data_IF_875072873734
#
_entry.id   IF_875072873734
#
_cell.length_a   1.000
_cell.length_b   1.000
_cell.length_c   1.000
_cell.angle_alpha   90.00
_cell.angle_beta   90.00
_cell.angle_gamma   90.00
#
_symmetry.space_group_name_H-M   'P 1'
#
loop_
_entity.id
_entity.type
_entity.pdbx_description
1 polymer ?
#
# COMPACT_ATOMS: atom_id res chain seq x y z
N UNK A 1 14.75 -6.56 -1.97
CA UNK A 1 15.68 -6.00 -2.93
C UNK A 1 15.22 -5.58 -4.31
N UNK A 2 14.39 -5.53 -5.21
CA UNK A 2 13.82 -5.15 -6.27
C UNK A 2 13.25 -3.94 -5.72
N UNK A 3 12.17 -4.52 -5.15
CA UNK A 3 11.15 -3.49 -4.58
C UNK A 3 11.92 -2.01 -3.76
N UNK A 4 13.07 -2.47 -3.21
CA UNK A 4 13.62 -1.19 -2.66
C UNK A 4 14.77 -0.86 -3.86
N UNK A 5 14.86 -1.56 -4.28
CA UNK A 5 15.74 -0.48 -5.92
C UNK A 5 14.89 0.41 -6.90
N UNK A 6 13.78 -0.21 -6.77
CA UNK A 6 12.02 1.15 -7.65
C UNK A 6 11.93 2.29 -6.53
N UNK A 7 12.55 2.30 -5.31
CA UNK A 7 12.63 3.29 -4.29
C UNK A 7 14.17 4.40 -4.56
N UNK A 8 14.93 3.54 -4.82
CA UNK A 8 16.67 3.79 -4.62
C UNK A 8 16.91 4.51 -6.22
N UNK A 9 16.11 4.39 -6.74
CA UNK A 9 16.86 5.13 -8.55
C UNK A 9 16.27 6.79 -8.41
N UNK A 10 14.70 6.60 -7.78
CA UNK A 10 14.76 8.03 -7.61
C UNK A 10 15.28 9.05 -6.47
N UNK A 11 15.77 8.47 -5.33
CA UNK A 11 16.19 9.21 -4.25
C UNK A 11 17.82 9.45 -4.47
N UNK A 12 18.80 8.21 -4.97
CA UNK A 12 19.81 8.11 -4.59
C UNK A 12 20.20 9.85 -6.05
N UNK A 13 19.47 9.82 -6.68
CA UNK A 13 19.53 11.60 -7.44
C UNK A 13 19.39 12.11 -6.80
N UNK A 14 18.72 12.40 -5.66
CA UNK A 14 18.21 13.57 -4.71
C UNK A 14 19.19 13.42 -3.58
N UNK A 15 19.60 11.87 -3.03
CA UNK A 15 20.24 12.22 -1.61
C UNK A 15 21.98 11.31 -2.16
N UNK A 16 22.15 10.85 -3.26
CA UNK A 16 23.71 10.02 -3.06
C UNK A 16 23.48 8.94 -1.73
N UNK A 17 23.04 8.36 -1.07
CA UNK A 17 22.85 8.04 -0.46
C UNK A 17 22.25 6.53 -0.67
N UNK A 18 23.22 5.38 -0.81
CA UNK A 18 22.54 3.90 -0.74
C UNK A 18 22.52 3.15 0.37
N UNK A 19 21.22 3.67 1.23
CA UNK A 19 20.41 3.53 2.07
C UNK A 19 19.81 1.87 2.53
N UNK A 20 20.90 0.79 2.64
CA UNK A 20 20.18 -0.25 3.17
C UNK A 20 19.63 -0.27 4.20
N UNK A 21 18.28 -0.53 3.94
CA UNK A 21 17.27 -0.73 4.98
C UNK A 21 18.14 -1.59 6.32
N UNK A 22 17.87 -1.12 7.89
CA UNK A 22 18.32 -1.73 8.51
C UNK A 22 18.46 -3.62 8.74
N UNK A 23 19.55 -4.24 9.38
CA UNK A 23 19.52 -5.85 9.12
C UNK A 23 18.09 -6.27 10.48
N UNK A 24 17.88 -5.37 10.76
CA UNK A 24 16.51 -5.99 11.58
C UNK A 24 15.56 -5.84 11.04
N UNK A 25 15.14 -4.82 10.25
CA UNK A 25 13.95 -4.78 9.33
C UNK A 25 13.89 -5.58 7.94
N UNK A 26 15.19 -6.05 7.64
CA UNK A 26 15.36 -6.93 6.63
C UNK A 26 15.04 -7.98 6.95
N UNK A 27 15.52 -8.86 8.35
CA UNK A 27 15.07 -10.07 8.50
C UNK A 27 13.61 -10.04 8.90
N UNK A 28 12.68 -8.71 9.47
CA UNK A 28 11.42 -9.15 9.79
C UNK A 28 11.03 -9.05 8.32
N UNK A 29 11.07 -8.43 7.38
CA UNK A 29 10.13 -8.27 6.12
C UNK A 29 10.21 -9.80 5.20
N UNK A 30 11.53 -10.28 5.59
CA UNK A 30 12.06 -11.60 4.82
C UNK A 30 11.06 -12.70 5.70
N UNK A 31 10.99 -12.41 6.65
CA UNK A 31 9.57 -13.18 7.26
C UNK A 31 8.33 -13.10 7.00
N UNK A 32 7.89 -11.99 7.29
CA UNK A 32 6.82 -11.48 6.58
C UNK A 32 6.76 -12.46 4.93
N UNK A 33 7.50 -12.15 3.93
CA UNK A 33 7.45 -12.69 2.75
C UNK A 33 7.70 -14.14 2.55
N UNK A 34 8.41 -14.60 3.76
CA UNK A 34 8.87 -16.43 3.95
C UNK A 34 6.93 -16.76 4.31
N UNK A 35 6.94 -16.42 5.21
CA UNK A 35 5.30 -16.62 5.68
C UNK A 35 4.02 -16.76 4.40
N UNK A 36 4.25 -15.17 3.52
CA UNK A 36 3.50 -15.25 2.39
C UNK A 36 3.95 -16.48 1.63
N UNK A 37 4.64 -16.49 1.06
CA UNK A 37 5.60 -17.63 0.51
C UNK A 37 5.35 -18.94 0.70
N UNK A 38 5.27 -19.71 1.60
CA UNK A 38 4.79 -20.51 2.77
C UNK A 38 3.54 -20.74 2.50
N UNK A 39 2.39 -19.79 2.33
CA UNK A 39 0.79 -20.15 2.45
C UNK A 39 0.73 -20.27 0.90
N UNK A 40 1.00 -19.26 0.30
CA UNK A 40 0.79 -19.84 -1.14
C UNK A 40 1.47 -21.08 -1.95
N UNK A 41 2.35 -21.26 -1.26
CA UNK A 41 3.31 -23.07 -1.59
C UNK A 41 2.25 -24.03 -0.90
N UNK A 42 1.55 -23.85 -0.25
CA UNK A 42 0.69 -24.82 0.70
C UNK A 42 -0.91 -24.37 -0.31
N UNK A 43 -0.95 -23.56 -0.71
CA UNK A 43 -2.04 -23.46 -1.63
C UNK A 43 -1.68 -23.60 -2.70
N UNK A 44 -0.50 -24.06 -3.69
CA UNK A 44 -0.54 -24.20 -4.59
C UNK A 44 0.11 -25.68 -4.99
N UNK A 45 0.80 -25.84 -3.59
CA UNK A 45 1.64 -27.33 -3.75
C UNK A 45 2.51 -27.74 -4.62
N UNK A 46 3.21 -26.44 -5.19
CA UNK A 46 4.19 -26.54 -6.30
C UNK A 46 5.34 -25.43 -5.90
N UNK A 47 6.83 -25.66 -5.76
CA UNK A 47 7.55 -24.72 -5.18
C UNK A 47 8.19 -24.11 -6.31
N UNK A 48 7.79 -24.33 -7.44
CA UNK A 48 8.47 -23.60 -8.77
C UNK A 48 7.15 -22.51 -9.26
N UNK A 49 5.83 -23.05 -8.97
CA UNK A 49 4.78 -22.22 -9.34
C UNK A 49 4.36 -20.97 -8.06
N UNK A 50 4.89 -21.45 -7.28
CA UNK A 50 4.79 -20.62 -6.19
C UNK A 50 6.01 -19.31 -6.54
N UNK A 51 7.12 -19.88 -6.43
CA UNK A 51 8.19 -19.29 -6.41
C UNK A 51 7.59 -18.36 -8.21
N UNK A 52 7.05 -18.38 -8.99
CA UNK A 52 6.93 -17.45 -10.02
C UNK A 52 5.84 -16.57 -10.07
N UNK A 53 4.76 -17.07 -9.11
CA UNK A 53 3.72 -16.43 -8.64
C UNK A 53 4.60 -15.18 -7.99
N UNK A 54 5.13 -15.43 -7.11
CA UNK A 54 5.77 -14.26 -6.24
C UNK A 54 6.48 -13.74 -6.73
N UNK A 55 7.58 -13.82 -8.19
CA UNK A 55 8.36 -12.98 -8.77
C UNK A 55 7.86 -12.14 -9.87
N UNK A 56 6.50 -12.78 -10.09
CA UNK A 56 5.20 -12.19 -11.18
C UNK A 56 4.49 -10.86 -10.24
N UNK A 57 3.94 -11.13 -9.11
CA UNK A 57 3.20 -10.14 -8.35
C UNK A 57 4.29 -9.19 -8.20
N UNK A 58 5.15 -9.49 -7.20
CA UNK A 58 6.66 -8.55 -7.15
C UNK A 58 7.15 -7.82 -8.16
N UNK A 59 7.11 -8.36 -9.22
CA UNK A 59 7.44 -7.50 -10.32
C UNK A 59 6.48 -6.62 -11.30
N UNK A 60 5.41 -6.72 -11.35
CA UNK A 60 4.11 -5.88 -10.81
C UNK A 60 4.26 -4.86 -10.25
N UNK A 61 4.36 -5.71 -9.09
CA UNK A 61 4.58 -4.35 -7.85
C UNK A 61 5.65 -3.03 -7.90
N UNK A 62 6.27 -3.36 -7.98
CA UNK A 62 7.68 -2.74 -8.14
C UNK A 62 8.17 -2.14 -9.23
N UNK A 63 7.07 -2.61 -10.52
CA UNK A 63 6.95 -1.22 -11.62
C UNK A 63 5.94 -0.37 -11.25
N UNK A 64 5.27 -0.64 -10.90
CA UNK A 64 3.68 -0.10 -10.12
C UNK A 64 4.44 1.18 -9.23
N UNK A 65 4.73 0.81 -8.21
CA UNK A 65 5.95 1.57 -7.16
C UNK A 65 6.53 2.15 -8.22
N UNK A 66 7.46 2.02 -9.03
CA UNK A 66 8.69 2.79 -9.51
C UNK A 66 7.85 4.20 -10.32
N UNK A 67 6.65 3.45 -10.99
CA UNK A 67 6.23 4.52 -11.84
C UNK A 67 5.53 6.01 -10.69
N UNK A 68 4.50 5.47 -10.02
CA UNK A 68 3.99 6.06 -8.79
C UNK A 68 4.87 7.01 -8.75
N UNK A 69 6.02 6.33 -7.53
CA UNK A 69 7.22 7.25 -7.10
C UNK A 69 7.79 8.41 -8.18
N UNK A 70 7.95 8.07 -9.40
CA UNK A 70 8.78 9.14 -10.90
C UNK A 70 7.09 9.91 -10.55
N UNK A 71 6.13 10.10 -10.75
CA UNK A 71 4.80 10.83 -10.91
C UNK A 71 4.68 11.65 -9.76
N UNK A 72 4.50 10.84 -8.83
CA UNK A 72 3.83 11.68 -7.42
C UNK A 72 4.74 11.98 -6.46
N UNK A 73 6.03 11.60 -6.19
CA UNK A 73 6.56 11.11 -5.43
C UNK A 73 6.19 10.73 -4.77
N UNK A 74 5.51 9.21 -4.70
CA UNK A 74 4.80 8.76 -3.39
C UNK A 74 4.94 7.30 -3.69
N UNK A 75 5.28 6.90 -2.55
CA UNK A 75 5.16 4.78 -2.85
C UNK A 75 3.75 3.98 -2.42
N UNK A 76 3.83 2.81 -3.75
CA UNK A 76 2.76 1.82 -3.62
C UNK A 76 2.23 2.24 -2.15
N UNK A 77 0.99 2.03 -1.88
CA UNK A 77 0.13 1.99 -0.59
C UNK A 77 -0.79 0.50 -0.57
N UNK A 78 -1.27 0.32 0.05
CA UNK A 78 -2.08 -1.08 0.33
C UNK A 78 -3.19 -0.30 0.09
N UNK A 79 -3.77 0.90 -0.07
CA UNK A 79 -5.45 1.47 -0.50
C UNK A 79 -5.42 1.69 -1.79
N UNK A 80 -3.99 2.03 -2.46
CA UNK A 80 -4.25 2.04 -4.37
C UNK A 80 -4.72 0.44 -4.83
N UNK A 81 -3.97 -0.46 -4.13
CA UNK A 81 -5.01 -2.03 -4.77
C UNK A 81 -6.20 -1.47 -5.00
N UNK A 82 -7.39 -0.62 -4.04
CA UNK A 82 -8.41 -0.27 -4.40
C UNK A 82 -8.96 0.22 -5.59
N UNK A 83 -8.10 0.80 -5.87
CA UNK A 83 -8.41 1.52 -7.66
C UNK A 83 -8.29 1.10 -8.42
N UNK A 84 -7.70 -0.38 -8.44
CA UNK A 84 -7.33 -1.47 -9.55
C UNK A 84 -8.64 -1.12 -10.07
N UNK A 85 -10.15 -0.93 -9.53
CA UNK A 85 -10.98 -1.15 -10.33
C UNK A 85 -11.69 0.11 -10.92
N UNK A 86 -10.83 1.29 -11.23
CA UNK A 86 -11.05 2.66 -11.09
C UNK A 86 -10.04 2.10 -13.18
N UNK A 87 -9.62 1.13 -13.24
CA UNK A 87 -8.07 1.06 -14.18
C UNK A 87 -8.29 1.93 -15.44
N UNK A 88 -9.73 2.18 -16.08
CA UNK A 88 -9.54 3.27 -17.16
C UNK A 88 -9.27 4.44 -17.05
N UNK A 89 -9.08 4.84 -15.82
CA UNK A 89 -8.77 6.61 -15.43
C UNK A 89 -7.08 6.68 -15.37
N UNK A 90 -7.06 4.82 -14.60
CA UNK A 90 -5.40 5.10 -14.24
C UNK A 90 -4.52 4.96 -15.64
N UNK A 91 -5.06 4.21 -16.52
CA UNK A 91 -4.66 3.53 -18.02
C UNK A 91 -4.46 5.24 -18.66
N UNK A 92 -5.41 6.14 -18.62
CA UNK A 92 -5.09 7.96 -18.98
C UNK A 92 -3.58 8.12 -18.81
N UNK A 93 -3.62 8.06 -17.27
CA UNK A 93 -2.26 8.86 -16.54
C UNK A 93 -1.11 8.37 -16.86
N UNK A 94 -1.12 6.73 -17.67
CA UNK A 94 0.24 6.44 -17.38
C UNK A 94 0.87 6.36 -18.92
N UNK A 95 2.00 6.68 -18.96
CA UNK A 95 2.83 6.77 -19.96
C UNK A 95 2.40 5.88 -21.17
N UNK A 96 2.48 5.64 -22.68
CA UNK A 96 2.18 4.94 -23.53
C UNK A 96 3.88 4.21 -23.47
N UNK A 97 4.93 4.19 -23.12
CA UNK A 97 6.45 3.52 -22.96
C UNK A 97 6.09 2.81 -21.71
N UNK A 98 5.63 3.37 -20.97
CA UNK A 98 5.11 2.37 -19.18
C UNK A 98 4.22 1.11 -19.62
N UNK A 99 3.43 1.37 -20.42
CA UNK A 99 2.49 0.10 -21.19
C UNK A 99 3.06 -0.31 -22.06
N UNK A 100 3.77 -0.56 -22.81
CA UNK A 100 4.54 -1.01 -23.34
C UNK A 100 5.55 -1.77 -22.56
N UNK A 101 6.23 -1.18 -21.78
CA UNK A 101 7.51 -2.05 -20.65
C UNK A 101 6.29 -2.81 -19.91
N UNK A 102 5.23 -2.28 -19.19
CA UNK A 102 4.35 -3.61 -18.56
C UNK A 102 3.86 -4.81 -19.22
N UNK A 103 3.30 -4.58 -20.38
CA UNK A 103 2.98 -5.45 -21.33
C UNK A 103 4.00 -6.28 -22.08
N UNK A 104 5.31 -5.96 -22.23
CA UNK A 104 6.43 -6.56 -22.73
C UNK A 104 7.09 -7.48 -21.56
N UNK A 105 6.81 -7.18 -19.94
CA UNK A 105 6.97 -7.82 -18.74
C UNK A 105 6.29 -8.77 -19.01
N UNK A 106 4.76 -8.53 -18.69
CA UNK A 106 3.82 -9.48 -18.84
C UNK A 106 3.48 -10.84 -19.85
N UNK A 107 4.32 -10.30 -20.72
CA UNK A 107 4.31 -11.47 -22.08
C UNK A 107 5.86 -12.62 -21.46
N UNK A 108 6.81 -11.58 -21.26
CA UNK A 108 8.11 -12.50 -20.78
C UNK A 108 7.73 -13.78 -19.53
N UNK A 109 6.81 -13.16 -18.82
CA UNK A 109 6.77 -13.81 -17.75
C UNK A 109 5.34 -14.66 -18.06
N UNK A 110 4.71 -14.58 -19.23
CA UNK A 110 3.85 -15.35 -19.50
C UNK A 110 4.86 -16.71 -20.19
N UNK A 111 5.24 -16.42 -21.02
CA UNK A 111 6.28 -17.07 -21.84
C UNK A 111 7.02 -18.27 -21.01
N UNK A 112 7.80 -17.44 -20.39
CA UNK A 112 8.72 -18.03 -18.86
C UNK A 112 7.26 -19.08 -18.23
N UNK A 113 6.14 -19.04 -17.68
CA UNK A 113 5.51 -19.58 -16.98
C UNK A 113 5.06 -21.11 -17.86
N UNK A 114 4.77 -20.86 -19.15
CA UNK A 114 4.26 -21.31 -19.89
C UNK A 114 5.49 -22.88 -20.14
N UNK A 115 6.63 -22.50 -20.41
CA UNK A 115 7.81 -23.30 -20.96
C UNK A 115 8.22 -24.15 -19.18
N UNK A 116 7.86 -23.26 -17.76
CA UNK A 116 8.27 -23.75 -16.42
C UNK A 116 6.85 -24.78 -16.37
N UNK A 117 5.82 -24.24 -16.73
CA UNK A 117 4.31 -25.17 -16.55
C UNK A 117 4.68 -26.69 -17.65
N UNK A 118 5.07 -26.52 -18.23
CA UNK A 118 4.71 -27.63 -19.48
C UNK A 118 6.08 -28.37 -19.13
N UNK A 119 7.88 -27.72 -18.60
CA UNK A 119 8.54 -28.55 -18.02
C UNK A 119 8.17 -29.41 -16.96
N UNK A 120 7.51 -28.95 -15.78
CA UNK A 120 6.95 -29.57 -14.22
C UNK A 120 5.66 -30.45 -14.80
N UNK A 121 5.08 -30.13 -15.57
CA UNK A 121 4.03 -31.41 -15.64
C UNK A 121 4.45 -33.00 -16.37
N UNK A 122 6.32 -32.79 -16.92
CA UNK A 122 7.15 -33.90 -17.08
C UNK A 122 7.77 -34.49 -15.65
N UNK A 123 7.78 -33.65 -15.21
CA UNK A 123 8.59 -34.17 -13.84
C UNK A 123 7.51 -34.45 -12.45
N UNK A 124 7.40 -35.56 -12.41
CA UNK A 124 6.72 -35.59 -10.79
C UNK A 124 7.53 -34.88 -9.86
N UNK A 125 7.24 -33.79 -9.51
CA UNK A 125 7.66 -33.07 -8.61
C UNK A 125 7.23 -33.88 -7.16
N UNK A 126 8.24 -34.05 -5.95
CA UNK A 126 7.24 -34.93 -5.01
C UNK A 126 6.47 -33.92 -3.84
N UNK A 127 5.32 -34.24 -4.04
CA UNK A 127 4.24 -33.11 -3.61
C UNK A 127 4.26 -33.74 -1.58
N UNK A 128 3.71 -32.33 -0.92
CA UNK A 128 3.89 -32.55 0.34
C UNK A 128 2.35 -33.58 0.42
N UNK A 129 2.41 -34.75 1.82
CA UNK A 129 1.31 -35.55 2.31
C UNK A 129 -0.01 -33.88 2.46
N UNK A 130 -0.93 -34.50 1.94
CA UNK A 130 -2.44 -33.28 2.20
C UNK A 130 -2.13 -33.08 3.39
N UNK A 131 -2.20 -33.80 4.53
CA UNK A 131 -2.18 -33.60 6.25
C UNK A 131 -0.92 -31.96 6.37
N UNK A 132 -0.02 -32.34 5.78
CA UNK A 132 0.83 -31.65 6.32
C UNK A 132 0.78 -30.05 4.95
N UNK A 133 0.28 -29.96 3.98
CA UNK A 133 -0.14 -29.09 3.49
C UNK A 133 -1.14 -28.49 3.89
N UNK A 134 -2.16 -29.44 4.88
CA UNK A 134 -3.36 -28.51 5.44
C UNK A 134 -2.98 -27.71 7.06
N UNK A 135 -2.08 -28.33 7.53
CA UNK A 135 -1.29 -27.79 8.73
C UNK A 135 -0.30 -26.76 8.28
N UNK A 136 0.13 -26.71 7.26
CA UNK A 136 0.88 -24.92 6.96
C UNK A 136 0.10 -24.13 6.45
N UNK A 137 -1.22 -24.48 5.89
CA UNK A 137 -1.94 -23.51 5.35
C UNK A 137 -2.84 -22.97 6.11
N UNK A 138 -3.40 -24.04 7.48
CA UNK A 138 -3.43 -23.09 8.52
C UNK A 138 -2.69 -22.11 9.46
N UNK A 139 -1.77 -22.88 9.54
CA UNK A 139 -0.68 -22.16 10.33
C UNK A 139 -0.57 -20.30 9.75
N UNK A 140 0.06 -20.88 8.71
CA UNK A 140 0.37 -19.89 8.07
C UNK A 140 -0.89 -18.58 7.60
N UNK A 141 -2.16 -19.12 7.71
CA UNK A 141 -3.61 -18.07 7.47
C UNK A 141 -3.73 -17.55 8.63
N UNK A 142 -3.43 -18.16 10.26
CA UNK A 142 -3.53 -17.38 11.24
C UNK A 142 -2.58 -16.29 11.31
N UNK A 143 -1.08 -16.75 11.03
CA UNK A 143 0.30 -15.94 10.74
C UNK A 143 -0.25 -14.47 9.98
N UNK A 144 -0.59 -14.88 8.67
CA UNK A 144 -1.31 -13.79 7.96
C UNK A 144 -2.22 -12.65 8.45
N UNK A 145 -3.87 -13.51 9.10
CA UNK A 145 -4.51 -12.79 9.84
C UNK A 145 -3.93 -11.86 10.92
N UNK A 146 -2.92 -12.27 11.36
CA UNK A 146 -2.31 -11.84 12.81
C UNK A 146 -1.58 -10.40 12.31
N UNK A 147 -0.82 -10.23 10.64
CA UNK A 147 -0.20 -9.46 9.75
C UNK A 147 -1.30 -8.41 9.81
N UNK A 148 -2.39 -8.88 9.07
CA UNK A 148 -3.52 -8.25 8.68
C UNK A 148 -3.62 -6.82 9.92
N UNK A 149 -3.57 -7.61 11.21
CA UNK A 149 -4.00 -6.70 12.48
C UNK A 149 -2.62 -5.83 12.83
N UNK A 150 -1.90 -5.78 11.95
CA UNK A 150 -0.39 -5.01 12.25
C UNK A 150 -0.49 -3.31 13.10
N UNK A 151 -1.78 -2.61 12.85
CA UNK A 151 -2.28 -1.99 12.81
C UNK A 151 -3.06 -1.75 14.78
N UNK A 152 -3.05 -2.85 14.81
CA UNK A 152 -3.40 -3.16 16.79
C UNK A 152 -2.95 -2.86 17.57
N UNK A 153 -3.02 -2.30 18.49
CA UNK A 153 -2.44 -2.03 20.01
C UNK A 153 -1.70 -3.28 20.60
N UNK A 154 -0.58 -3.21 20.35
CA UNK A 154 -0.19 -4.53 20.97
C UNK A 154 0.54 -5.43 19.77
N UNK A 155 0.17 -5.06 18.64
CA UNK A 155 0.92 -6.12 18.02
C UNK A 155 2.16 -6.69 17.70
N UNK A 156 3.06 -7.56 18.31
CA UNK A 156 4.18 -8.08 18.58
C UNK A 156 5.00 -7.75 17.16
N UNK A 157 4.54 -7.70 16.04
CA UNK A 157 5.76 -7.32 14.75
C UNK A 157 5.47 -6.18 14.88
N UNK A 158 4.51 -5.19 14.86
CA UNK A 158 4.43 -3.73 14.73
C UNK A 158 5.53 -3.34 15.89
N UNK A 159 5.61 -3.73 17.20
CA UNK A 159 6.65 -3.43 17.94
C UNK A 159 7.60 -3.99 17.47
N UNK A 160 8.09 -5.06 17.04
CA UNK A 160 9.40 -5.51 16.53
C UNK A 160 9.85 -4.56 15.68
N UNK A 161 9.27 -4.22 14.80
CA UNK A 161 9.58 -3.48 13.70
C UNK A 161 9.93 -1.75 14.51
N UNK A 162 8.99 -1.18 14.91
CA UNK A 162 9.33 0.46 15.74
C UNK A 162 10.64 0.41 16.95
N UNK A 163 11.33 -1.00 17.29
CA UNK A 163 12.55 -1.47 17.78
C UNK A 163 13.72 -1.45 16.95
N UNK A 164 13.71 -1.24 15.52
CA UNK A 164 14.62 -1.39 14.69
C UNK A 164 14.52 -0.57 13.27
N UNK A 165 13.28 0.31 13.84
CA UNK A 165 12.88 0.93 12.75
C UNK A 165 12.73 2.83 13.20
N UNK A 166 13.02 3.79 12.41
CA UNK A 166 12.78 5.09 13.34
C UNK A 166 11.58 5.42 11.80
N UNK A 167 10.77 6.07 12.19
CA UNK A 167 9.36 6.22 11.46
C UNK A 167 8.90 7.45 11.45
N UNK A 168 9.27 7.96 10.09
CA UNK A 168 9.52 9.48 9.73
C UNK A 168 7.83 9.91 9.61
N UNK A 169 7.24 10.77 10.97
CA UNK A 169 6.00 11.27 10.29
C UNK A 169 5.41 12.36 8.91
N UNK A 170 6.39 12.81 8.52
CA UNK A 170 6.48 13.99 7.47
C UNK A 170 6.34 13.13 6.01
N UNK A 171 7.00 12.21 5.60
CA UNK A 171 7.98 11.67 4.55
C UNK A 171 7.60 10.14 4.64
N UNK A 172 6.37 9.76 3.65
CA UNK A 172 6.64 8.38 3.46
C UNK A 172 7.43 7.72 2.49
N UNK A 173 7.76 8.43 1.68
CA UNK A 173 8.99 7.93 0.88
C UNK A 173 10.03 7.82 1.11
N UNK A 174 10.26 8.36 2.67
CA UNK A 174 11.73 8.00 3.55
C UNK A 174 11.71 6.91 4.21
N UNK A 175 10.01 6.75 4.90
CA UNK A 175 9.88 5.57 5.68
C UNK A 175 10.09 4.31 4.96
N UNK A 176 9.38 4.11 3.64
CA UNK A 176 9.86 2.93 2.30
C UNK A 176 11.18 2.84 2.57
N UNK A 177 11.74 4.33 2.10
CA UNK A 177 13.55 4.01 1.86
C UNK A 177 14.14 3.67 2.86
N UNK A 178 13.71 3.77 3.93
CA UNK A 178 14.75 3.68 5.17
C UNK A 178 14.19 2.24 5.94
N UNK A 179 13.32 2.13 6.00
CA UNK A 179 12.54 0.79 6.69
C UNK A 179 12.49 0.06 6.01
N UNK A 180 12.32 -0.17 4.46
CA UNK A 180 12.31 -1.36 3.42
C UNK A 180 10.67 -1.27 3.19
N UNK A 181 10.89 -1.29 1.83
CA UNK A 181 9.20 -1.98 1.19
C UNK A 181 7.90 -2.32 2.06
N UNK A 182 8.42 -3.41 2.55
CA UNK A 182 7.35 -4.31 3.69
C UNK A 182 7.00 -3.78 4.70
N UNK A 183 7.80 -3.01 5.37
CA UNK A 183 7.51 -2.36 6.67
C UNK A 183 6.40 -1.57 6.21
N UNK A 184 7.32 -0.44 5.18
CA UNK A 184 6.17 1.03 4.61
C UNK A 184 4.83 0.40 4.34
N UNK A 185 5.13 -0.83 3.61
CA UNK A 185 3.38 -1.36 3.27
C UNK A 185 2.41 -1.61 4.77
N UNK A 186 2.91 -2.49 5.44
CA UNK A 186 2.43 -2.97 6.82
C UNK A 186 2.20 -1.66 7.38
N UNK A 187 2.99 -0.29 7.73
CA UNK A 187 2.93 0.41 8.22
C UNK A 187 1.71 1.28 7.66
N UNK A 188 1.30 1.08 6.55
CA UNK A 188 0.32 2.00 5.41
C UNK A 188 -1.13 1.08 5.24
N UNK A 189 -1.21 -0.57 6.34
CA UNK A 189 -2.45 -1.19 6.00
C UNK A 189 -3.65 -0.02 6.67
N UNK A 190 -4.88 -0.27 6.15
CA UNK A 190 -5.97 0.46 6.89
C UNK A 190 -6.14 0.15 8.08
N UNK A 191 -6.52 1.33 8.47
CA UNK A 191 -6.84 0.98 9.91
C UNK A 191 -7.67 2.13 10.27
N UNK A 192 -8.54 1.93 11.14
CA UNK A 192 -9.61 2.80 11.23
C UNK A 192 -9.39 4.04 12.15
N UNK A 193 -8.70 5.23 11.01
CA UNK A 193 -8.15 6.52 11.01
C UNK A 193 -9.32 6.98 12.31
N UNK A 194 -10.41 6.94 12.49
CA UNK A 194 -11.53 7.82 13.43
C UNK A 194 -12.15 6.47 14.13
N UNK A 195 -12.67 6.12 15.85
CA UNK A 195 -14.09 5.36 15.76
C UNK A 195 -15.20 6.04 15.18
N UNK A 196 -16.03 5.68 14.49
CA UNK A 196 -17.91 5.75 14.22
C UNK A 196 -18.53 6.19 15.43
N UNK A 197 -18.88 7.77 16.01
CA UNK A 197 -19.42 7.96 17.14
C UNK A 197 -20.42 7.42 17.70
N UNK A 198 -20.41 6.48 18.50
CA UNK A 198 -21.96 5.79 19.30
C UNK A 198 -22.80 6.44 18.74
N UNK A 199 -23.43 7.44 18.46
CA UNK A 199 -24.42 8.26 17.80
C UNK A 199 -24.87 8.36 16.41
N UNK A 200 -23.83 8.10 15.97
CA UNK A 200 -23.58 8.05 14.28
C UNK A 200 -24.71 7.66 13.44
N UNK A 201 -25.63 8.64 13.40
CA UNK A 201 -27.06 8.02 12.39
C UNK A 201 -27.66 9.16 11.88
N UNK A 202 -28.27 8.34 10.72
CA UNK A 202 -29.12 9.34 9.67
C UNK A 202 -29.71 10.54 10.38
N UNK A 203 -30.73 10.32 11.49
CA UNK A 203 -31.53 10.97 12.11
C UNK A 203 -30.11 12.16 12.91
N UNK A 204 -29.43 11.75 13.59
CA UNK A 204 -28.41 12.42 13.75
C UNK A 204 -28.23 14.04 12.94
N UNK A 205 -27.35 13.25 11.90
CA UNK A 205 -26.91 13.98 10.68
C UNK A 205 -28.11 15.46 10.72
N UNK A 206 -29.34 14.74 10.17
CA UNK A 206 -30.52 15.75 10.31
C UNK A 206 -30.42 16.87 10.79
N UNK A 207 -30.53 16.16 12.39
CA UNK A 207 -30.49 17.44 13.72
C UNK A 207 -29.91 18.16 13.82
N UNK A 208 -28.35 17.75 13.41
CA UNK A 208 -27.35 18.65 13.03
C UNK A 208 -27.62 19.55 11.87
N UNK A 209 -27.92 19.09 11.17
CA UNK A 209 -28.20 20.30 9.88
C UNK A 209 -29.14 21.01 10.05
N UNK A 210 -30.18 20.59 10.47
CA UNK A 210 -30.93 21.81 11.06
C UNK A 210 -30.79 22.63 11.98
N UNK A 211 -29.92 21.93 13.03
CA UNK A 211 -29.64 23.08 14.24
C UNK A 211 -28.91 23.75 13.64
N UNK A 212 -27.30 23.86 13.07
CA UNK A 212 -26.98 24.91 11.80
C UNK A 212 -27.76 25.53 10.69
N UNK A 213 -28.85 25.13 10.28
CA UNK A 213 -29.27 25.85 9.29
C UNK A 213 -30.56 27.22 10.01
N UNK A 214 -30.42 26.51 11.28
CA UNK A 214 -31.13 27.71 11.85
C UNK A 214 -30.46 29.06 12.66
N UNK A 215 -29.04 28.35 12.82
CA UNK A 215 -28.03 29.47 13.62
C UNK A 215 -27.11 30.13 12.03
N UNK A 216 -27.75 29.87 11.10
CA UNK A 216 -26.80 30.45 9.85
C UNK A 216 -28.36 31.37 9.25
N UNK A 217 -29.55 31.37 9.54
CA UNK A 217 -30.54 31.59 8.93
C UNK A 217 -30.78 32.90 10.11
N UNK A 218 -30.48 32.51 11.33
CA UNK A 218 -30.49 33.87 12.12
C UNK A 218 -29.23 34.74 12.43
N UNK A 219 -28.40 34.49 11.66
CA UNK A 219 -26.37 35.27 11.65
C UNK A 219 -26.81 36.26 10.04
N UNK A 220 -27.87 35.65 9.13
CA UNK A 220 -27.88 36.33 8.16
C UNK A 220 -29.43 37.16 7.99
N UNK A 221 -30.10 37.29 8.83
CA UNK A 221 -31.05 38.09 9.40
C UNK A 221 -30.77 39.15 9.53
N UNK A 222 -29.66 39.89 9.81
CA UNK A 222 -28.61 41.03 10.30
C UNK A 222 -28.00 41.66 9.03
N UNK A 223 -27.90 40.73 7.92
CA UNK A 223 -26.78 40.46 6.73
C UNK A 223 -27.64 41.70 5.89
N UNK A 224 -27.03 42.17 4.86
CA UNK A 224 -27.29 43.47 4.31
C UNK A 224 -27.25 42.14 2.79
N UNK A 225 -28.24 41.68 2.16
CA UNK A 225 -28.92 41.01 1.64
C UNK A 225 -28.54 41.45 0.02
N UNK A 226 -27.77 42.64 -0.40
CA UNK A 226 -27.20 43.48 -1.03
C UNK A 226 -25.85 42.59 -1.70
N UNK A 227 -26.11 41.47 -2.86
CA UNK A 227 -25.04 41.03 -3.42
C UNK A 227 -24.30 42.10 -4.48
N UNK A 228 -22.83 42.47 -3.98
CA UNK A 228 -22.20 42.98 -5.18
C UNK A 228 -22.08 42.16 -6.10
N UNK A 229 -22.28 42.21 -7.58
CA UNK A 229 -21.65 42.15 -8.97
C UNK A 229 -20.03 42.11 -8.48
N UNK A 230 -19.65 40.98 -7.67
CA UNK A 230 -18.27 41.01 -7.47
C UNK A 230 -17.96 39.02 -7.61
N UNK A 231 -16.61 38.93 -8.39
CA UNK A 231 -16.34 37.46 -8.58
C UNK A 231 -15.84 37.59 -6.66
N UNK A 232 -16.52 36.15 -6.74
CA UNK A 232 -15.40 35.82 -5.06
C UNK A 232 -14.62 34.40 -5.66
N UNK A 233 -13.15 34.85 -5.45
CA UNK A 233 -12.17 33.72 -5.73
C UNK A 233 -11.86 33.45 -4.00
N UNK A 234 -11.98 31.64 -4.01
CA UNK A 234 -11.29 30.88 -2.62
C UNK A 234 -10.48 30.21 -3.21
N UNK A 235 -9.55 31.14 -2.12
CA UNK A 235 -8.00 30.20 -2.06
C UNK A 235 -7.77 29.32 -0.89
N UNK A 236 -7.77 28.05 -1.00
CA UNK A 236 -7.37 26.84 0.12
C UNK A 236 -5.98 27.33 0.12
N UNK A 237 -5.55 27.60 1.17
CA UNK A 237 -3.88 27.30 1.44
C UNK A 237 -3.82 26.51 2.64
N UNK A 238 -3.15 25.15 2.05
CA UNK A 238 -2.89 23.86 3.01
C UNK A 238 -1.58 23.92 3.76
N UNK A 239 -0.87 24.81 3.56
CA UNK A 239 0.21 25.06 4.29
C UNK A 239 0.21 26.59 5.11
N UNK A 240 -0.97 26.87 5.54
CA UNK A 240 -0.53 28.11 6.71
C UNK A 240 0.39 27.07 8.28
N UNK A 241 1.17 28.35 8.14
CA UNK A 241 1.87 28.41 9.10
C UNK A 241 1.97 29.82 10.32
N UNK A 242 1.46 29.62 10.95
CA UNK A 242 1.81 31.33 12.29
C UNK A 242 2.79 31.23 12.09
N UNK A 243 3.22 32.62 11.84
CA UNK A 243 4.80 33.24 12.02
C UNK A 243 4.90 33.83 13.14
N UNK A 244 4.04 34.03 14.29
CA UNK A 244 3.96 34.35 15.42
C UNK A 244 4.28 33.21 16.41
N UNK A 245 4.65 31.61 16.43
CA UNK A 245 5.07 30.86 16.86
C UNK A 245 6.35 30.74 17.22
#
# INVERSE_FOLDING_TARGET
MYLQYTLDTTLSVINNRGVIPTRGTLILSTGVLLLLGSWLWALLGDVTLTNLLLIFVGGIMGVVNLEKTRQRTEPLYPSDLKMITASKSLLEMVSGQTVATALAFVLICGVFFYFVIHRNIKKQTPKLPKKNRLAILLITSLGLLYIGQFQQQGNLLKRAYEQKSAWIHWSQLDNYYVNGFVAGFLYNLPSDPMEEPTDYSAKKITDLHEKYQAIADEINEDRDKTEPDVNVIFVMNESFSDPTE
#
